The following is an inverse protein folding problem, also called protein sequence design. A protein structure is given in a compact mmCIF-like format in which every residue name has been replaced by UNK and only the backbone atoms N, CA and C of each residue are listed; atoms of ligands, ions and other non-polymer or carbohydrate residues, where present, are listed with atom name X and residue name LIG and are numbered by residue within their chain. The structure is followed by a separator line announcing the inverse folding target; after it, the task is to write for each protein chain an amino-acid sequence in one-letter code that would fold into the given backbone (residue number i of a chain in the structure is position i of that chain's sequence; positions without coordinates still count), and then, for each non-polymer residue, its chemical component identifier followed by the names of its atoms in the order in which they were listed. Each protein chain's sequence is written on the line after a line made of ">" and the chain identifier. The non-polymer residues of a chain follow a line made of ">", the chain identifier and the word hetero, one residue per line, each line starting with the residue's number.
data_IF_941230514233
#
_entry.id   IF_941230514233
#
_cell.length_a   1.000
_cell.length_b   1.000
_cell.length_c   1.000
_cell.angle_alpha   90.00
_cell.angle_beta   90.00
_cell.angle_gamma   90.00
#
_symmetry.space_group_name_H-M   'P 1'
#
loop_
_entity.id
_entity.type
_entity.pdbx_description
1 polymer ?
#
# COMPACT_ATOMS: atom_id res chain seq x y z
N UNK A 1 2.56 -15.28 15.16
CA UNK A 1 2.93 -13.34 15.18
C UNK A 1 4.20 -13.90 14.06
N UNK A 2 4.16 -12.87 12.74
CA UNK A 2 5.04 -12.37 11.66
C UNK A 2 5.31 -11.64 11.20
N UNK A 3 6.52 -11.75 10.67
CA UNK A 3 6.83 -10.13 10.18
C UNK A 3 6.79 -10.14 8.53
N UNK A 4 6.45 -9.37 7.66
CA UNK A 4 5.66 -8.94 6.46
C UNK A 4 6.29 -7.69 5.99
N UNK A 5 6.37 -8.06 4.65
CA UNK A 5 7.27 -6.56 4.08
C UNK A 5 6.32 -6.29 2.86
N UNK A 6 5.25 -5.46 2.81
CA UNK A 6 4.28 -4.99 1.83
C UNK A 6 4.89 -3.71 0.43
N UNK A 7 4.61 -4.36 -0.72
CA UNK A 7 5.26 -2.79 -1.67
C UNK A 7 3.20 -2.85 -2.21
N UNK A 8 3.15 -1.64 -2.42
CA UNK A 8 2.64 -1.17 -3.21
C UNK A 8 1.96 -1.38 -4.92
N UNK A 9 1.57 -2.47 -5.10
CA UNK A 9 1.36 -2.66 -6.56
C UNK A 9 1.05 -0.98 -7.65
N UNK A 10 0.09 0.01 -7.04
CA UNK A 10 0.31 1.00 -7.80
C UNK A 10 0.04 2.28 -6.40
N UNK A 11 -0.18 3.61 -6.46
CA UNK A 11 0.00 4.90 -5.78
C UNK A 11 -1.39 4.97 -4.84
N UNK A 12 -1.84 3.95 -4.58
CA UNK A 12 -3.37 3.89 -4.30
C UNK A 12 -3.34 3.37 -2.42
N UNK A 13 -3.93 3.67 -1.25
CA UNK A 13 -4.28 2.87 -0.53
C UNK A 13 -4.96 1.91 -0.14
N UNK A 14 -5.63 1.43 -1.45
CA UNK A 14 -6.13 -0.37 -1.58
C UNK A 14 -5.99 -1.19 -2.19
N UNK A 15 -4.45 -0.72 -2.25
CA UNK A 15 -2.97 -2.04 -2.12
C UNK A 15 -2.91 -2.61 -1.04
N UNK A 16 -3.12 -1.74 0.11
CA UNK A 16 -2.59 -2.08 1.47
C UNK A 16 -4.19 -2.77 1.90
N UNK A 17 -5.12 -1.72 2.14
CA UNK A 17 -6.38 -2.06 2.91
C UNK A 17 -7.13 -3.75 2.38
N UNK A 18 -7.75 -3.41 1.21
CA UNK A 18 -7.87 -4.99 0.46
C UNK A 18 -7.36 -5.72 0.67
N UNK A 19 -5.57 -5.96 0.18
CA UNK A 19 -4.58 -7.17 0.39
C UNK A 19 -4.50 -7.72 1.39
N UNK A 20 -4.54 -6.52 2.48
CA UNK A 20 -3.35 -7.30 3.96
C UNK A 20 -4.71 -7.51 5.09
N UNK A 21 -5.99 -6.54 4.67
CA UNK A 21 -6.91 -6.12 6.11
C UNK A 21 -8.63 -6.84 5.60
N UNK A 22 -8.50 -6.77 4.42
CA UNK A 22 -9.97 -7.00 3.89
C UNK A 22 -9.88 -9.13 4.32
N UNK A 23 -10.80 -9.35 4.63
CA UNK A 23 -11.46 -10.64 5.03
C UNK A 23 -11.72 -11.34 3.53
N UNK A 24 -10.66 -12.42 3.31
CA UNK A 24 -10.96 -13.60 1.92
C UNK A 24 -11.24 -14.80 2.77
N UNK A 25 -12.25 -15.47 1.31
CA UNK A 25 -12.71 -16.77 1.63
C UNK A 25 -11.49 -17.84 1.20
N UNK A 26 -10.71 -17.34 0.51
CA UNK A 26 -9.21 -18.01 0.03
C UNK A 26 -7.93 -17.10 0.56
N UNK A 27 -7.10 -17.11 1.46
CA UNK A 27 -6.45 -16.32 2.19
C UNK A 27 -5.29 -16.45 0.88
N UNK A 28 -4.90 -15.10 0.79
CA UNK A 28 -3.66 -15.09 -0.63
C UNK A 28 -2.70 -13.79 0.11
N UNK A 29 -3.27 -13.17 0.71
CA UNK A 29 -2.46 -11.96 1.39
C UNK A 29 -2.85 -11.39 2.61
N UNK A 30 -3.83 -11.89 3.15
CA UNK A 30 -4.32 -11.55 4.33
C UNK A 30 -3.85 -12.76 5.15
N UNK A 31 -2.74 -12.50 5.47
CA UNK A 31 -1.99 -13.90 6.02
C UNK A 31 -2.16 -13.61 7.98
N UNK A 32 -2.83 -12.70 8.50
CA UNK A 32 -3.44 -12.83 9.63
C UNK A 32 -4.56 -13.73 9.86
N UNK A 33 -5.13 -14.06 8.93
CA UNK A 33 -6.26 -14.39 8.85
C UNK A 33 -7.52 -13.25 9.55
N UNK A 34 -7.29 -12.41 8.91
CA UNK A 34 -8.52 -11.07 9.33
C UNK A 34 -9.65 -11.52 9.30
N UNK A 35 -10.40 -11.44 9.59
CA UNK A 35 -12.34 -11.79 9.78
C UNK A 35 -12.36 -10.47 10.36
N UNK A 36 -12.76 -9.03 10.20
CA UNK A 36 -13.59 -8.01 10.81
C UNK A 36 -14.82 -7.34 9.78
N UNK A 37 -15.77 -7.94 9.84
CA UNK A 37 -17.12 -7.32 8.64
C UNK A 37 -17.23 -5.88 8.80
N UNK A 38 -17.11 -5.06 9.94
CA UNK A 38 -17.19 -3.61 10.21
C UNK A 38 -15.95 -3.26 9.16
N UNK A 39 -14.89 -3.66 9.92
CA UNK A 39 -13.48 -3.20 8.65
C UNK A 39 -13.84 -3.34 7.54
N UNK A 40 -14.15 -4.21 7.22
CA UNK A 40 -14.55 -4.85 5.94
C UNK A 40 -15.66 -3.79 5.18
N UNK A 41 -16.42 -3.35 5.53
CA UNK A 41 -17.56 -2.74 5.31
C UNK A 41 -17.04 -1.00 5.05
N UNK A 42 -16.13 -0.31 5.90
CA UNK A 42 -15.22 0.36 5.46
C UNK A 42 -14.38 0.68 4.59
N UNK A 43 -13.98 0.02 4.24
CA UNK A 43 -12.32 -0.42 3.17
C UNK A 43 -13.58 -0.58 1.69
N UNK A 44 -14.47 -1.17 2.06
CA UNK A 44 -15.54 -1.14 0.90
C UNK A 44 -15.66 0.12 0.37
N UNK A 45 -16.39 0.45 1.02
CA UNK A 45 -16.91 2.00 0.95
C UNK A 45 -15.86 2.90 0.35
N UNK A 46 -14.68 2.76 0.73
CA UNK A 46 -13.25 3.72 0.62
C UNK A 46 -13.14 3.40 -0.81
N UNK A 47 -13.00 2.03 -1.27
CA UNK A 47 -12.96 1.50 -2.93
C UNK A 47 -13.70 2.27 -3.62
N UNK A 48 -15.19 2.00 -3.23
CA UNK A 48 -16.41 2.47 -4.11
C UNK A 48 -15.93 4.12 -4.07
N UNK A 49 -15.86 4.59 -3.36
CA UNK A 49 -15.46 6.10 -3.26
C UNK A 49 -13.98 6.88 -4.07
N UNK A 50 -13.00 5.82 -3.88
CA UNK A 50 -11.84 6.73 -4.58
C UNK A 50 -11.85 6.91 -6.15
N UNK A 51 -12.87 6.63 -6.53
CA UNK A 51 -13.11 7.57 -8.04
C UNK A 51 -13.68 8.63 -7.97
N UNK A 52 -15.01 8.66 -7.16
CA UNK A 52 -16.41 10.05 -7.03
C UNK A 52 -16.13 10.74 -6.35
N UNK A 53 -15.24 10.23 -5.09
CA UNK A 53 -15.07 11.46 -4.35
C UNK A 53 -13.83 11.30 -3.00
N UNK A 54 -12.58 11.89 -3.99
CA UNK A 54 -11.29 11.03 -2.83
C UNK A 54 -11.21 11.37 -1.35
N UNK A 55 -11.70 12.81 -1.36
CA UNK A 55 -12.00 12.93 0.16
C UNK A 55 -12.20 12.32 1.04
N UNK A 56 -14.10 11.47 0.54
CA UNK A 56 -14.37 10.70 1.69
C UNK A 56 -13.75 9.20 1.32
N UNK A 57 -13.22 8.84 0.39
CA UNK A 57 -12.50 7.43 1.06
C UNK A 57 -11.24 7.94 1.38
N UNK A 58 -10.81 8.87 1.24
CA UNK A 58 -9.45 8.94 2.20
C UNK A 58 -9.93 9.22 3.98
N UNK A 59 -11.49 9.79 4.12
CA UNK A 59 -11.43 10.00 5.59
C UNK A 59 -11.84 8.34 6.05
N UNK A 60 -12.44 7.39 5.05
CA UNK A 60 -13.05 5.83 5.30
C UNK A 60 -11.55 5.29 5.59
N UNK A 61 -10.51 5.54 4.74
CA UNK A 61 -9.63 4.91 4.79
C UNK A 61 -8.61 5.22 6.12
N UNK A 62 -9.12 6.64 6.59
CA UNK A 62 -8.37 7.08 8.64
C UNK A 62 -8.93 6.82 9.46
N UNK A 63 -10.17 5.84 9.31
CA UNK A 63 -11.37 5.46 9.99
C UNK A 63 -10.51 3.80 10.18
N UNK A 64 -10.68 3.31 9.05
CA UNK A 64 -10.04 1.94 8.65
C UNK A 64 -8.76 1.70 9.93
N UNK A 65 -7.44 2.60 9.68
CA UNK A 65 -6.80 2.85 10.02
C UNK A 65 -6.60 2.75 11.82
N UNK A 66 -8.04 3.58 12.27
CA UNK A 66 -7.74 3.47 13.72
C UNK A 66 -8.69 2.57 13.88
N UNK A 67 -9.15 1.44 13.52
CA UNK A 67 -9.48 0.55 14.13
C UNK A 67 -9.04 -0.63 14.05
N UNK A 68 -7.48 -0.50 13.01
CA UNK A 68 -6.25 -1.24 12.92
C UNK A 68 -5.28 -1.11 13.93
N UNK A 69 -5.19 -0.21 14.36
CA UNK A 69 -4.49 0.52 15.38
C UNK A 69 -5.27 -0.10 16.82
N UNK A 70 -6.06 0.20 16.84
CA UNK A 70 -7.15 0.10 18.35
C UNK A 70 -7.16 -1.40 18.54
N UNK A 71 -7.55 -1.80 17.52
CA UNK A 71 -7.56 -4.01 17.38
C UNK A 71 -6.34 -3.99 17.85
N UNK A 72 -5.13 -3.98 17.39
CA UNK A 72 -3.93 -4.16 17.26
C UNK A 72 -3.46 -5.00 16.55
N UNK A 73 -4.29 -5.28 15.32
CA UNK A 73 -4.10 -5.93 13.99
C UNK A 73 -2.46 -5.98 13.57
N UNK A 74 -2.05 -5.15 13.36
CA UNK A 74 -0.93 -4.50 12.95
C UNK A 74 -0.13 -3.76 13.43
N UNK A 75 1.29 -4.21 13.64
CA UNK A 75 2.06 -3.62 14.08
C UNK A 75 2.49 -2.66 13.17
N UNK A 76 3.18 -1.39 12.48
CA UNK A 76 3.83 -0.74 11.65
C UNK A 76 5.47 -0.79 12.03
N UNK A 77 6.48 -1.29 11.98
CA UNK A 77 7.73 -1.19 12.43
C UNK A 77 8.27 0.26 11.70
N UNK A 78 8.55 0.58 10.42
CA UNK A 78 9.06 0.92 9.76
C UNK A 78 9.02 1.20 8.23
N UNK A 79 9.15 2.51 7.58
CA UNK A 79 9.03 2.12 6.12
C UNK A 79 10.19 2.32 5.82
N UNK A 80 10.98 1.32 4.53
CA UNK A 80 11.56 1.40 4.02
C UNK A 80 12.30 2.16 2.74
N UNK A 81 13.29 2.66 3.34
CA UNK A 81 13.62 3.71 2.16
C UNK A 81 14.58 3.46 1.24
N UNK A 82 14.11 3.82 -0.23
CA UNK A 82 14.86 2.67 -1.51
C UNK A 82 16.13 3.78 -1.73
N UNK A 83 17.05 2.65 -2.09
CA UNK A 83 18.23 3.25 -2.43
C UNK A 83 19.20 2.49 -3.46
N UNK A 84 19.06 3.60 -4.39
CA UNK A 84 19.46 3.20 -6.08
C UNK A 84 21.36 3.44 -5.74
N UNK A 85 21.87 2.38 -6.18
CA UNK A 85 23.39 2.56 -6.99
C UNK A 85 23.63 2.97 -7.97
N UNK A 86 24.04 4.22 -8.81
CA UNK A 86 23.77 4.19 -10.03
C UNK A 86 26.07 4.78 -10.41
N UNK A 87 25.93 4.13 -11.65
CA UNK A 87 27.04 4.92 -12.08
C UNK A 87 27.06 5.73 -12.63
N UNK A 88 28.26 6.55 -12.73
CA UNK A 88 28.10 8.41 -12.77
C UNK A 88 28.42 8.59 -14.27
N UNK A 89 28.40 7.54 -14.97
CA UNK A 89 28.13 7.53 -16.71
C UNK A 89 26.60 7.64 -17.28
N UNK A 90 25.36 7.45 -15.95
CA UNK A 90 24.37 7.24 -15.92
C UNK A 90 23.54 8.16 -15.58
N UNK A 91 22.61 9.04 -16.61
CA UNK A 91 21.80 10.20 -15.96
C UNK A 91 20.29 9.51 -16.46
N UNK A 92 19.31 10.49 -15.65
CA UNK A 92 17.95 10.86 -16.22
C UNK A 92 17.49 9.61 -14.87
N UNK A 93 17.96 8.89 -14.25
CA UNK A 93 17.42 7.78 -13.31
C UNK A 93 16.37 8.90 -12.20
N UNK A 94 15.30 8.35 -12.03
CA UNK A 94 14.42 8.91 -11.47
C UNK A 94 13.47 8.11 -10.61
N UNK A 95 13.25 8.29 -9.24
CA UNK A 95 12.50 7.08 -8.65
C UNK A 95 10.58 8.05 -8.95
N UNK A 96 9.94 6.86 -9.41
CA UNK A 96 8.25 7.16 -9.06
C UNK A 96 7.52 6.19 -8.29
N UNK A 97 7.03 7.40 -6.84
CA UNK A 97 6.10 7.12 -5.73
C UNK A 97 5.22 5.91 -6.04
N UNK A 98 4.84 6.04 -7.32
CA UNK A 98 3.96 4.93 -7.29
C UNK A 98 4.14 3.83 -7.85
N UNK A 99 4.98 3.53 -8.26
CA UNK A 99 5.95 1.93 -8.29
C UNK A 99 7.20 2.09 -8.14
N UNK A 100 7.29 2.16 -6.50
CA UNK A 100 8.23 1.99 -6.04
C UNK A 100 9.89 1.59 -5.92
N UNK A 101 9.58 0.10 -7.08
CA UNK A 101 10.31 -0.86 -7.41
C UNK A 101 10.43 -0.54 -9.15
N UNK A 102 10.40 -0.06 -9.22
CA UNK A 102 10.64 0.48 -10.55
C UNK A 102 11.40 1.39 -11.33
N UNK A 103 12.64 1.36 -12.03
CA UNK A 103 13.29 2.07 -12.80
C UNK A 103 12.53 2.32 -13.86
N UNK A 104 12.41 3.55 -13.98
CA UNK A 104 11.88 4.38 -15.43
C UNK A 104 13.00 4.49 -16.28
N UNK A 105 12.73 3.22 -17.51
CA UNK A 105 14.07 3.69 -18.32
C UNK A 105 14.30 4.75 -19.28
N UNK A 106 12.92 5.05 -19.60
CA UNK A 106 12.41 6.12 -20.62
C UNK A 106 13.36 7.01 -20.66
N UNK A 107 13.75 8.21 -20.22
CA UNK A 107 14.80 9.08 -19.81
C UNK A 107 15.98 8.65 -19.10
N UNK A 108 16.36 7.39 -18.90
CA UNK A 108 17.92 6.91 -18.82
C UNK A 108 18.95 7.01 -20.29
N UNK A 109 19.74 7.56 -19.62
CA UNK A 109 21.00 7.86 -21.12
C UNK A 109 22.10 8.17 -20.35
N UNK A 110 23.12 8.11 -21.48
CA UNK A 110 24.97 7.58 -21.07
C UNK A 110 25.28 9.18 -20.89
N UNK A 111 26.51 9.68 -20.21
CA UNK A 111 27.07 10.89 -20.68
C UNK A 111 27.85 10.40 -21.95
#
# INVERSE_FOLDING_TARGET
>A
MFVFIWWPDYADPVSWFQSLLHSEDQIVYNLSYLNDPELDAIIDDAIAKTVTDRAAAEADYVEAQKIVADNAYLLNLYDQMHTFVINNAIQGVTENPAYSNAVQYYNVTTK
#
